data_IF_146354840230
#
_entry.id   IF_146354840230
#
_cell.length_a   1.000
_cell.length_b   1.000
_cell.length_c   1.000
_cell.angle_alpha   90.00
_cell.angle_beta   90.00
_cell.angle_gamma   90.00
#
_symmetry.space_group_name_H-M   'P 1'
#
loop_
_entity.id
_entity.type
_entity.pdbx_description
1 polymer ?
#
# COMPACT_ATOMS: atom_id res chain seq x y z
N UNK A 1 -8.00 11.71 15.15
CA UNK A 1 -6.31 12.46 15.14
C UNK A 1 -5.19 11.97 15.21
N UNK A 2 -4.50 11.26 14.56
CA UNK A 2 -3.40 10.55 14.90
C UNK A 2 -2.15 11.49 14.56
N UNK A 3 -1.14 12.14 15.72
CA UNK A 3 -0.21 12.84 15.15
C UNK A 3 1.34 12.11 14.89
N UNK A 4 1.07 10.90 15.13
CA UNK A 4 2.39 10.45 14.50
C UNK A 4 1.71 8.75 15.22
N UNK A 5 2.14 7.65 13.84
CA UNK A 5 2.16 6.13 13.93
C UNK A 5 2.49 5.61 13.07
N UNK A 6 3.49 4.75 13.26
CA UNK A 6 4.25 4.01 12.63
C UNK A 6 3.91 2.69 12.70
N UNK A 7 4.44 1.78 11.48
CA UNK A 7 3.83 0.81 11.13
C UNK A 7 5.12 -0.09 10.47
N UNK A 8 5.91 -0.92 11.84
CA UNK A 8 7.02 -1.85 11.16
C UNK A 8 6.64 -3.31 10.38
N UNK A 9 7.16 -3.44 9.31
CA UNK A 9 7.01 -4.41 8.54
C UNK A 9 7.77 -5.00 7.46
N UNK A 10 7.75 -6.28 7.81
CA UNK A 10 9.23 -6.60 6.79
C UNK A 10 10.87 -5.91 7.25
N UNK A 11 11.17 -5.35 8.33
CA UNK A 11 12.18 -4.91 8.50
C UNK A 11 12.27 -3.32 8.10
N UNK A 12 10.59 -2.61 7.77
CA UNK A 12 10.69 -1.30 7.22
C UNK A 12 9.96 -0.52 7.81
N UNK A 13 10.13 0.60 8.02
CA UNK A 13 9.17 1.53 9.15
C UNK A 13 8.46 2.63 8.18
N UNK A 14 7.00 2.46 7.79
CA UNK A 14 6.50 3.73 7.52
C UNK A 14 5.66 4.16 8.71
N UNK A 15 5.99 6.29 8.45
CA UNK A 15 5.42 6.62 9.55
C UNK A 15 3.80 7.59 8.91
N UNK A 16 3.40 7.38 9.74
CA UNK A 16 2.02 8.22 8.69
C UNK A 16 1.49 9.28 10.45
N UNK A 17 0.95 10.36 10.10
CA UNK A 17 0.04 11.33 10.33
C UNK A 17 -1.12 11.94 9.82
N UNK A 18 -1.93 12.42 10.75
CA UNK A 18 -3.15 13.03 10.18
C UNK A 18 -2.91 14.66 9.49
N UNK A 19 -2.80 15.29 8.74
CA UNK A 19 -2.66 16.78 8.78
C UNK A 19 -3.51 17.31 9.76
N UNK A 20 -2.89 18.32 10.91
CA UNK A 20 -3.62 19.15 11.41
C UNK A 20 -4.49 20.52 10.91
N UNK A 21 -5.44 21.17 11.35
CA UNK A 21 -6.16 22.04 10.27
C UNK A 21 -4.51 23.50 10.73
N UNK A 22 -4.11 23.42 11.72
CA UNK A 22 -2.74 24.71 12.06
C UNK A 22 -1.92 24.32 11.18
N UNK A 23 -1.48 23.37 10.38
CA UNK A 23 -0.42 22.41 9.66
C UNK A 23 -0.42 23.19 8.39
N UNK A 24 -2.16 23.79 8.03
CA UNK A 24 -1.98 24.55 6.92
C UNK A 24 -0.49 25.20 6.20
N UNK A 25 -0.28 26.25 7.58
CA UNK A 25 0.59 26.99 7.01
C UNK A 25 2.12 26.37 6.11
N UNK A 26 2.29 25.17 6.47
CA UNK A 26 3.14 24.38 6.61
C UNK A 26 3.07 23.32 5.51
N UNK A 27 2.23 22.70 5.26
CA UNK A 27 1.85 21.87 4.74
C UNK A 27 0.09 22.45 3.54
N UNK A 28 0.50 21.56 2.28
CA UNK A 28 -0.61 22.18 1.14
C UNK A 28 -1.95 21.16 1.79
N UNK A 29 -3.03 22.27 0.85
CA UNK A 29 -3.97 21.72 1.73
C UNK A 29 -4.58 20.17 1.34
N UNK A 30 -5.26 19.59 2.33
CA UNK A 30 -5.58 18.20 2.23
C UNK A 30 -6.46 18.17 1.07
N UNK A 31 -5.90 17.71 0.09
CA UNK A 31 -6.68 17.38 -1.20
C UNK A 31 -7.09 15.78 -1.04
N UNK A 32 -7.90 15.02 -0.96
CA UNK A 32 -8.58 13.89 -0.51
C UNK A 32 -8.29 12.85 -1.91
N UNK A 33 -7.77 12.16 -2.31
CA UNK A 33 -7.54 11.41 -3.58
C UNK A 33 -6.42 10.98 -3.70
N UNK A 34 -6.48 9.94 -4.63
CA UNK A 34 -5.01 8.58 -5.14
C UNK A 34 -3.53 9.35 -5.15
N UNK A 35 -3.43 9.72 -4.36
CA UNK A 35 -2.12 10.60 -3.96
C UNK A 35 -0.58 9.68 -4.07
N UNK A 36 -1.06 8.65 -3.22
CA UNK A 36 0.24 7.48 -3.61
C UNK A 36 0.24 6.17 -3.67
N UNK A 37 0.57 5.25 -4.53
CA UNK A 37 0.74 3.98 -4.45
C UNK A 37 1.58 3.49 -3.77
N UNK A 38 1.66 2.55 -2.34
CA UNK A 38 2.53 2.06 -1.99
C UNK A 38 2.75 0.70 -2.62
N UNK A 39 4.09 0.50 -2.89
CA UNK A 39 4.60 -0.83 -3.18
C UNK A 39 4.73 -2.19 -2.08
N UNK A 40 4.21 -3.06 -1.81
CA UNK A 40 5.25 -4.03 -1.20
C UNK A 40 5.73 -5.41 -1.87
N UNK A 41 7.31 -4.80 -1.81
CA UNK A 41 7.74 -6.20 -2.15
C UNK A 41 8.09 -7.14 -1.47
N UNK A 42 7.55 -8.09 -1.68
CA UNK A 42 7.45 -9.32 -0.81
C UNK A 42 8.65 -10.73 -1.55
N UNK A 43 9.37 -11.29 -0.88
CA UNK A 43 9.90 -12.48 -1.95
C UNK A 43 9.14 -13.87 -1.61
N UNK A 44 8.49 -14.11 -0.97
CA UNK A 44 7.49 -15.63 -0.50
C UNK A 44 6.06 -14.84 -1.16
N UNK A 45 5.56 -15.92 -2.28
CA UNK A 45 4.50 -16.25 -2.25
C UNK A 45 2.63 -16.22 -1.85
N UNK A 46 2.84 -16.89 -0.61
CA UNK A 46 1.99 -17.04 0.07
C UNK A 46 1.73 -16.10 1.17
N UNK A 47 3.16 -15.27 1.69
CA UNK A 47 2.57 -14.39 2.55
C UNK A 47 2.61 -13.13 1.78
N UNK A 48 2.34 -12.86 0.27
CA UNK A 48 1.97 -11.68 -0.15
C UNK A 48 0.63 -12.15 -1.02
N UNK A 49 0.14 -13.16 -0.81
CA UNK A 49 -1.41 -13.77 -1.24
C UNK A 49 -2.06 -13.57 0.30
N UNK A 50 -1.30 -13.59 1.40
CA UNK A 50 -2.33 -12.91 2.71
C UNK A 50 -2.11 -11.46 2.93
N UNK A 51 -1.25 -11.34 2.62
CA UNK A 51 -1.06 -9.42 2.36
C UNK A 51 -2.32 -9.02 1.41
N UNK A 52 -2.48 -9.45 0.21
CA UNK A 52 -3.37 -9.19 -0.90
C UNK A 52 -5.02 -9.34 -0.25
N UNK A 53 -5.00 -10.21 0.29
CA UNK A 53 -6.23 -10.74 0.74
C UNK A 53 -6.52 -9.83 1.82
N UNK A 54 -5.74 -10.00 2.50
CA UNK A 54 -6.54 -9.01 4.15
C UNK A 54 -6.59 -7.34 3.84
N UNK A 55 -5.51 -6.95 2.90
CA UNK A 55 -5.70 -5.46 3.02
C UNK A 55 -7.17 -5.75 1.49
N UNK A 56 -7.48 -6.78 1.28
CA UNK A 56 -9.02 -6.74 -0.06
C UNK A 56 -9.87 -6.71 1.07
N UNK A 57 -9.55 -7.03 2.11
CA UNK A 57 -11.08 -6.71 3.14
C UNK A 57 -11.86 -5.57 3.23
N UNK A 58 -12.66 -5.08 2.76
CA UNK A 58 -13.81 -4.19 2.98
C UNK A 58 -13.28 -3.37 1.80
N UNK A 59 -12.18 -3.49 1.26
CA UNK A 59 -11.22 -2.80 0.21
C UNK A 59 -11.86 -3.30 -1.47
N UNK A 60 -11.09 -2.63 -2.50
CA UNK A 60 -11.65 -3.71 -3.88
C UNK A 60 -10.19 -4.29 -4.15
N UNK A 61 -10.21 -5.10 -4.89
CA UNK A 61 -8.74 -5.11 -6.08
C UNK A 61 -8.84 -4.78 -7.28
N UNK A 62 -8.21 -3.79 -7.26
CA UNK A 62 -7.74 -2.84 -8.70
C UNK A 62 -7.80 -3.90 -9.80
N UNK A 63 -6.41 -4.69 -9.65
CA UNK A 63 -5.87 -6.01 -10.06
C UNK A 63 -5.67 -7.16 -9.49
N UNK A 64 -6.10 -8.10 -9.54
CA UNK A 64 -6.48 -9.26 -8.48
C UNK A 64 -4.86 -9.55 -8.83
N UNK A 65 -4.35 -10.69 -7.99
CA UNK A 65 -2.63 -11.55 -7.76
C UNK A 65 -3.33 -11.94 -9.87
N UNK A 66 -1.98 -12.04 -10.15
CA UNK A 66 -1.65 -12.53 -11.53
C UNK A 66 0.05 -12.33 -12.16
N UNK A 67 0.14 -13.37 -12.87
CA UNK A 67 1.29 -13.08 -13.54
C UNK A 67 1.67 -12.38 -14.75
N UNK A 68 2.62 -11.45 -14.03
CA UNK A 68 2.49 -10.18 -15.33
C UNK A 68 4.21 -10.28 -16.36
N UNK A 69 4.42 -9.39 -17.22
CA UNK A 69 5.65 -9.77 -17.76
C UNK A 69 7.07 -9.74 -16.85
N UNK A 70 6.92 -8.35 -16.00
CA UNK A 70 8.00 -8.44 -14.72
C UNK A 70 8.24 -9.27 -13.72
N UNK A 71 6.91 -9.57 -13.47
CA UNK A 71 7.06 -10.45 -12.44
C UNK A 71 5.90 -11.49 -12.00
N UNK A 72 6.01 -12.66 -11.98
CA UNK A 72 5.85 -13.87 -11.53
C UNK A 72 4.02 -13.59 -10.86
N UNK A 73 3.57 -13.09 -9.65
CA UNK A 73 2.93 -12.21 -9.16
C UNK A 73 2.47 -11.02 -8.79
N UNK A 74 1.76 -10.15 -9.50
CA UNK A 74 1.56 -8.90 -8.94
C UNK A 74 0.31 -8.78 -9.36
N UNK A 75 -0.45 -7.65 -8.13
CA UNK A 75 -1.63 -7.02 -8.13
C UNK A 75 -2.18 -5.95 -7.30
N UNK A 76 -2.71 -5.09 -7.52
CA UNK A 76 -3.59 -3.90 -7.17
C UNK A 76 -4.80 -4.13 -6.44
N UNK A 77 -4.95 -3.18 -5.12
CA UNK A 77 -6.18 -2.48 -4.70
C UNK A 77 -5.81 -1.29 -4.19
N UNK A 78 -6.93 -0.74 -3.54
CA UNK A 78 -7.47 0.43 -2.94
C UNK A 78 -8.14 -0.67 -1.20
N UNK A 79 -7.62 -0.47 -0.64
CA UNK A 79 -7.85 -1.16 1.37
C UNK A 79 -8.88 -0.21 1.79
N UNK A 80 -9.56 -0.65 2.59
CA UNK A 80 -11.22 0.08 2.99
C UNK A 80 -10.52 1.63 3.45
N UNK A 81 -9.72 1.77 3.82
CA UNK A 81 -9.14 3.50 4.16
C UNK A 81 -9.13 4.27 2.97
N UNK A 82 -9.05 3.53 1.52
CA UNK A 82 -8.79 4.50 0.35
C UNK A 82 -7.19 4.49 0.00
N UNK A 83 -6.37 3.59 0.84
CA UNK A 83 -4.83 3.63 0.33
C UNK A 83 -5.02 2.68 -1.09
N UNK A 84 -3.74 3.29 -2.08
CA UNK A 84 -3.54 2.31 -3.07
C UNK A 84 -2.39 1.31 -2.49
N UNK A 85 -2.75 0.02 -2.81
CA UNK A 85 -1.39 -0.73 -2.78
C UNK A 85 -0.98 -1.56 -4.05
N UNK A 86 0.14 -1.55 -4.21
CA UNK A 86 0.76 -2.66 -5.41
C UNK A 86 1.60 -3.47 -4.57
N UNK A 87 0.99 -4.92 -4.70
CA UNK A 87 1.95 -6.14 -4.27
C UNK A 87 2.81 -6.58 -4.95
N UNK A 88 4.18 -6.95 -5.09
CA UNK A 88 4.79 -7.66 -6.28
C UNK A 88 5.52 -8.45 -5.55
N UNK A 89 5.49 -9.70 -6.15
CA UNK A 89 6.62 -10.90 -5.60
C UNK A 89 8.16 -10.48 -5.97
N UNK A 90 9.07 -10.30 -5.59
CA UNK A 90 10.41 -9.75 -5.83
C UNK A 90 11.19 -11.43 -6.14
N UNK A 91 10.90 -11.49 -7.72
CA UNK A 91 12.28 -12.16 -8.55
C UNK A 91 11.41 -11.79 -9.95
N UNK A 92 12.31 -10.75 -10.83
CA UNK A 92 12.55 -10.38 -12.07
C UNK A 92 12.27 -11.94 -12.28
N UNK A 93 11.55 -12.13 -13.87
CA UNK A 93 11.23 -12.68 -14.94
C UNK A 93 12.07 -12.36 -15.88
N UNK A 94 13.70 -13.46 -15.54
CA UNK A 94 14.77 -12.98 -16.76
C UNK A 94 14.29 -13.85 -18.21
#
# INVERSE_FOLDING_TARGET
MIMESSIEFVGRKIMMSDILPTMKMVTVELVKGNQMLISLVIEDSKILEGYFDNLSVSGHAIMPLSDTPWSSCFGMLVDKFGVSWGLILWRLKT
#
